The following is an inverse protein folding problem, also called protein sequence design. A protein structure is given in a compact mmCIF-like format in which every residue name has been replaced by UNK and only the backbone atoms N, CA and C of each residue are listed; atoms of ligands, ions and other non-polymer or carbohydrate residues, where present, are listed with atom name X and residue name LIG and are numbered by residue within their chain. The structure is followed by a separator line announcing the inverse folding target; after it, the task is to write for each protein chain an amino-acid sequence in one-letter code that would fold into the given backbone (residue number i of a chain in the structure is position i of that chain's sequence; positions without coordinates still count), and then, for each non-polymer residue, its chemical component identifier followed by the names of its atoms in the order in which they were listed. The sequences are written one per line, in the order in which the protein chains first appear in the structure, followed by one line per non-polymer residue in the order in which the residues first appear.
data_IF_746559551383
#
_entry.id   IF_746559551383
#
_cell.length_a   1.000
_cell.length_b   1.000
_cell.length_c   1.000
_cell.angle_alpha   90.00
_cell.angle_beta   90.00
_cell.angle_gamma   90.00
#
_symmetry.space_group_name_H-M   'P 1'
#
loop_
_entity.id
_entity.type
_entity.pdbx_description
1 polymer ?
#
# COMPACT_ATOMS: atom_id res chain seq x y z
N UNK A 1 2.96 20.84 4.51
CA UNK A 1 2.70 19.35 5.45
C UNK A 1 3.96 19.33 6.44
N UNK A 2 3.48 18.94 7.66
CA UNK A 2 4.31 18.40 8.74
C UNK A 2 5.47 17.29 8.46
N UNK A 3 6.17 17.13 7.96
CA UNK A 3 7.01 15.92 7.51
C UNK A 3 7.86 15.60 8.83
N UNK A 4 7.34 15.76 10.25
CA UNK A 4 8.02 15.18 11.18
C UNK A 4 9.70 15.31 11.98
N UNK A 5 10.42 16.02 10.77
CA UNK A 5 12.13 16.17 11.04
C UNK A 5 11.97 17.33 12.15
N UNK A 6 11.32 18.14 12.56
CA UNK A 6 11.47 19.31 13.44
C UNK A 6 10.92 18.48 14.69
N UNK A 7 9.73 17.54 14.64
CA UNK A 7 9.47 16.46 16.08
C UNK A 7 10.30 15.66 16.51
N UNK A 8 11.50 14.94 15.71
CA UNK A 8 12.36 14.20 15.88
C UNK A 8 13.53 14.91 16.42
N UNK A 9 14.25 16.12 15.95
CA UNK A 9 15.04 16.71 16.53
C UNK A 9 14.68 17.46 18.42
N UNK A 10 13.57 17.85 18.21
CA UNK A 10 12.96 18.50 19.52
C UNK A 10 12.92 17.09 20.55
N UNK A 11 12.56 15.87 19.60
CA UNK A 11 11.97 14.77 20.90
C UNK A 11 13.17 14.49 21.18
N UNK A 12 14.60 14.94 20.36
CA UNK A 12 16.31 14.18 21.18
C UNK A 12 17.06 15.39 21.71
N UNK A 13 16.15 16.23 21.27
CA UNK A 13 17.01 17.67 22.51
C UNK A 13 16.09 17.14 24.20
N UNK A 14 14.86 17.62 24.08
CA UNK A 14 14.18 17.23 24.93
C UNK A 14 14.43 15.56 26.08
N UNK A 15 14.92 14.44 25.44
CA UNK A 15 15.48 13.25 25.96
C UNK A 15 16.58 13.84 26.77
N UNK A 16 17.79 14.03 25.78
CA UNK A 16 19.02 14.42 25.95
C UNK A 16 19.34 15.62 26.85
N UNK A 17 18.04 16.18 27.58
CA UNK A 17 18.14 17.89 28.25
C UNK A 17 19.30 18.88 27.57
N UNK A 18 19.18 18.94 26.29
CA UNK A 18 19.78 19.94 25.95
C UNK A 18 19.52 21.66 25.70
N UNK A 19 20.07 22.33 25.78
CA UNK A 19 21.15 22.82 25.98
C UNK A 19 21.84 21.98 27.59
N UNK A 20 23.27 21.34 27.86
CA UNK A 20 23.54 20.85 29.07
C UNK A 20 24.74 21.46 29.12
N UNK A 21 25.29 21.47 30.54
CA UNK A 21 26.84 21.96 30.81
C UNK A 21 27.16 20.52 30.79
N UNK A 22 28.39 19.76 29.87
CA UNK A 22 28.82 18.87 29.59
C UNK A 22 30.22 18.93 31.02
N UNK A 23 30.49 17.94 31.41
CA UNK A 23 31.94 17.14 32.50
C UNK A 23 32.44 17.27 31.51
N UNK A 24 34.03 16.91 31.96
CA UNK A 24 35.60 17.25 31.51
C UNK A 24 35.85 16.17 30.45
N UNK A 25 36.17 16.29 28.86
CA UNK A 25 36.34 15.05 28.21
C UNK A 25 35.04 14.73 27.71
N UNK A 26 33.93 15.24 27.62
CA UNK A 26 32.70 14.80 27.31
C UNK A 26 32.10 15.35 25.99
N UNK A 27 31.62 14.80 25.34
CA UNK A 27 30.34 15.22 23.97
C UNK A 27 29.59 15.15 23.84
N UNK A 28 28.71 15.93 23.39
CA UNK A 28 27.64 15.72 22.40
C UNK A 28 27.35 16.01 21.03
N UNK A 29 26.61 14.85 20.27
CA UNK A 29 26.92 14.73 18.60
C UNK A 29 25.06 14.38 18.38
N UNK A 30 24.77 15.54 17.71
CA UNK A 30 23.50 15.10 17.13
C UNK A 30 23.46 14.74 15.85
N UNK A 31 22.98 13.62 15.16
CA UNK A 31 22.93 13.36 13.45
C UNK A 31 21.14 13.33 13.04
N UNK A 32 20.79 13.50 11.90
CA UNK A 32 19.76 13.75 11.20
C UNK A 32 19.10 12.40 10.09
N UNK A 33 18.90 11.49 9.93
CA UNK A 33 18.69 10.85 8.68
C UNK A 33 17.05 11.06 8.62
N UNK A 34 17.44 10.38 6.89
CA UNK A 34 16.32 11.09 5.82
C UNK A 34 16.34 9.57 5.05
N UNK A 35 14.75 8.53 5.42
CA UNK A 35 14.70 7.62 4.19
C UNK A 35 14.31 7.81 3.08
N UNK A 36 14.25 7.97 1.99
CA UNK A 36 13.19 8.64 0.59
C UNK A 36 12.80 6.78 0.65
N UNK A 37 11.26 6.78 0.90
CA UNK A 37 10.45 6.59 0.38
C UNK A 37 10.33 6.30 -1.18
N UNK A 38 10.57 5.34 -2.01
CA UNK A 38 11.27 5.01 -3.24
C UNK A 38 9.70 5.56 -4.35
N UNK A 39 9.41 6.31 -4.77
CA UNK A 39 8.76 6.58 -6.50
C UNK A 39 9.07 5.87 -8.17
N UNK A 40 7.88 5.93 -8.68
CA UNK A 40 7.91 5.57 -9.95
C UNK A 40 6.98 5.10 -10.64
N UNK A 41 7.10 4.59 -11.74
CA UNK A 41 5.57 3.71 -12.46
C UNK A 41 5.56 2.72 -11.66
N UNK A 42 4.51 2.39 -11.68
CA UNK A 42 3.71 1.11 -10.89
C UNK A 42 2.55 0.76 -12.04
N UNK A 43 1.91 -0.36 -12.60
CA UNK A 43 0.99 -0.62 -13.04
C UNK A 43 0.03 -2.35 -12.32
N UNK A 44 -1.12 -2.08 -12.59
CA UNK A 44 -1.29 -3.25 -11.92
C UNK A 44 -2.82 -4.06 -12.26
N UNK A 45 -3.29 -4.70 -12.31
CA UNK A 45 -4.02 -5.84 -13.17
C UNK A 45 -4.97 -6.53 -12.21
N UNK A 46 -6.60 -6.15 -12.18
CA UNK A 46 -7.28 -7.15 -11.57
C UNK A 46 -8.23 -8.10 -12.16
N UNK A 47 -8.26 -8.98 -12.72
CA UNK A 47 -9.44 -9.82 -13.30
C UNK A 47 -10.38 -10.70 -12.07
N UNK A 48 -11.52 -10.45 -12.32
CA UNK A 48 -12.81 -11.37 -11.49
C UNK A 48 -13.15 -12.71 -11.81
N UNK A 49 -12.44 -13.62 -11.54
CA UNK A 49 -12.99 -14.87 -11.86
C UNK A 49 -14.52 -15.43 -11.85
N UNK A 50 -14.85 -16.40 -12.64
CA UNK A 50 -16.47 -17.03 -12.58
C UNK A 50 -16.99 -17.65 -11.21
N UNK A 51 -15.45 -18.14 -10.32
CA UNK A 51 -15.96 -18.80 -8.60
C UNK A 51 -16.24 -17.35 -7.90
N UNK A 52 -15.91 -16.01 -8.68
CA UNK A 52 -16.05 -15.15 -7.20
C UNK A 52 -14.41 -14.47 -6.65
N UNK A 53 -13.33 -15.31 -7.15
CA UNK A 53 -12.17 -14.98 -6.87
C UNK A 53 -11.42 -13.87 -7.39
N UNK A 54 -10.64 -13.23 -7.43
CA UNK A 54 -9.95 -12.26 -7.70
C UNK A 54 -8.42 -12.42 -8.46
N UNK A 55 -8.12 -12.57 -9.67
CA UNK A 55 -6.56 -12.57 -10.09
C UNK A 55 -5.84 -11.03 -10.06
N UNK A 56 -4.98 -11.27 -8.99
CA UNK A 56 -4.22 -10.26 -8.92
C UNK A 56 -2.99 -9.96 -9.92
N UNK A 57 -2.62 -9.15 -10.89
CA UNK A 57 -0.91 -9.40 -11.56
C UNK A 57 -0.49 -7.84 -11.59
N UNK A 58 0.81 -8.26 -10.94
CA UNK A 58 1.65 -6.90 -10.98
C UNK A 58 2.94 -7.82 -11.47
N UNK A 59 3.82 -6.45 -11.49
CA UNK A 59 5.27 -6.54 -11.86
C UNK A 59 6.54 -6.85 -10.59
N UNK A 60 5.57 -6.59 -9.64
CA UNK A 60 6.96 -6.97 -8.42
C UNK A 60 7.12 -8.39 -8.11
N UNK A 61 8.12 -8.52 -7.16
CA UNK A 61 8.98 -9.45 -6.77
C UNK A 61 8.51 -9.66 -5.14
N UNK A 62 8.03 -10.80 -4.87
CA UNK A 62 7.82 -10.90 -3.53
C UNK A 62 8.87 -10.68 -2.79
N UNK A 63 9.04 -9.96 -1.84
CA UNK A 63 10.04 -9.55 -0.93
C UNK A 63 9.27 -9.17 0.35
N UNK A 64 9.77 -9.78 1.36
CA UNK A 64 9.48 -9.23 2.95
C UNK A 64 7.58 -9.51 3.17
N UNK A 65 7.12 -10.19 2.09
CA UNK A 65 5.55 -10.44 2.21
C UNK A 65 4.99 -9.61 1.72
N UNK A 66 5.76 -8.73 0.23
CA UNK A 66 4.86 -7.56 -0.53
C UNK A 66 3.48 -8.47 -1.26
N UNK A 67 3.93 -9.31 -1.19
CA UNK A 67 2.59 -10.22 -2.23
C UNK A 67 0.96 -10.29 -1.43
N UNK A 68 1.21 -10.42 -0.06
CA UNK A 68 0.40 -10.74 0.86
C UNK A 68 -0.07 -9.48 1.13
N UNK A 69 0.49 -8.22 1.43
CA UNK A 69 0.30 -6.78 1.67
C UNK A 69 -0.48 -6.08 0.26
N UNK A 70 0.04 -6.57 -1.05
CA UNK A 70 -0.69 -6.14 -2.08
C UNK A 70 -2.29 -6.85 -2.01
N UNK A 71 -2.05 -7.75 -2.37
CA UNK A 71 -3.82 -8.80 -1.40
C UNK A 71 -4.56 -7.97 -0.83
N UNK A 72 -3.74 -7.76 0.40
CA UNK A 72 -4.56 -7.08 1.52
C UNK A 72 -5.58 -5.64 1.23
N UNK A 73 -4.76 -5.18 0.35
CA UNK A 73 -5.17 -3.41 -0.68
C UNK A 73 -6.24 -4.08 -1.30
N UNK A 74 -6.34 -5.54 -2.22
CA UNK A 74 -7.11 -5.06 -3.25
C UNK A 74 -8.23 -5.95 -2.57
N UNK A 75 -8.35 -6.81 -1.65
CA UNK A 75 -9.51 -7.26 -0.63
C UNK A 75 -10.29 -6.16 0.03
N UNK A 76 -8.97 -5.61 0.60
CA UNK A 76 -9.90 -4.23 1.51
C UNK A 76 -10.75 -3.32 0.48
N UNK A 77 -9.93 -3.08 -0.51
CA UNK A 77 -10.69 -2.60 -1.65
C UNK A 77 -11.65 -2.83 -2.42
N UNK A 78 -11.84 -4.24 -2.79
CA UNK A 78 -13.01 -4.53 -3.38
C UNK A 78 -14.07 -5.33 -2.06
N UNK A 79 -13.95 -5.01 -0.75
CA UNK A 79 -14.72 -5.33 0.23
C UNK A 79 -15.02 -7.64 -0.06
N UNK A 80 -13.64 -7.51 -0.20
CA UNK A 80 -13.25 -9.61 -0.32
C UNK A 80 -12.76 -10.12 1.22
N UNK A 81 -12.68 -11.33 1.48
CA UNK A 81 -11.85 -12.13 2.39
C UNK A 81 -10.28 -11.88 1.59
N UNK A 82 -9.04 -12.25 2.27
CA UNK A 82 -7.78 -12.29 1.80
C UNK A 82 -7.72 -13.31 0.99
N UNK A 83 -8.51 -14.80 1.14
CA UNK A 83 -8.57 -15.91 0.72
C UNK A 83 -9.19 -15.98 -0.93
N UNK A 84 -9.87 -14.75 -0.92
CA UNK A 84 -10.71 -14.69 -2.29
C UNK A 84 -9.94 -14.03 -3.51
N UNK A 85 -8.25 -13.61 -3.38
CA UNK A 85 -7.73 -12.53 -3.57
C UNK A 85 -6.37 -13.64 -3.87
N UNK A 86 -6.33 -13.92 -5.40
CA UNK A 86 -5.15 -14.86 -5.65
C UNK A 86 -3.70 -13.92 -6.57
N UNK A 87 -2.86 -13.98 -6.18
CA UNK A 87 -1.63 -12.68 -6.53
C UNK A 87 -1.39 -14.29 -7.93
N UNK A 88 -1.53 -14.03 -8.95
CA UNK A 88 -0.50 -14.73 -10.09
C UNK A 88 0.89 -14.35 -10.22
N UNK A 89 1.12 -15.83 -10.79
CA UNK A 89 3.02 -16.10 -11.34
C UNK A 89 3.27 -14.80 -11.51
N UNK A 90 4.51 -14.17 -11.64
CA UNK A 90 5.15 -13.27 -12.92
C UNK A 90 6.29 -13.55 -13.64
N UNK A 91 5.97 -13.41 -14.42
CA UNK A 91 6.73 -13.44 -16.00
C UNK A 91 7.37 -12.04 -16.21
N UNK A 92 8.67 -11.81 -16.50
CA UNK A 92 8.70 -10.24 -17.07
C UNK A 92 7.93 -10.00 -18.71
N UNK A 93 7.75 -11.17 -19.29
CA UNK A 93 6.98 -10.93 -20.48
C UNK A 93 5.61 -11.40 -20.41
N UNK A 94 5.20 -11.38 -19.59
CA UNK A 94 3.97 -11.37 -19.09
C UNK A 94 3.08 -10.27 -17.96
N UNK A 95 3.82 -10.09 -17.42
CA UNK A 95 3.65 -9.13 -16.08
C UNK A 95 3.47 -7.78 -16.38
N UNK A 96 2.68 -6.42 -16.11
CA UNK A 96 2.61 -5.13 -16.33
C UNK A 96 3.79 -4.84 -15.96
N UNK A 97 4.44 -3.28 -16.24
CA UNK A 97 5.54 -2.81 -15.85
C UNK A 97 5.34 -2.20 -14.44
N UNK A 98 6.31 -2.21 -13.49
CA UNK A 98 6.46 -1.75 -12.15
C UNK A 98 7.92 -1.58 -12.14
N UNK A 99 8.69 -0.80 -12.02
CA UNK A 99 10.13 0.30 -11.65
C UNK A 99 10.47 -1.54 -10.25
N UNK A 100 11.84 -1.07 -10.78
CA UNK A 100 12.91 -2.09 -9.22
C UNK A 100 12.10 -1.89 -7.36
N UNK A 101 12.27 -2.93 -7.13
CA UNK A 101 12.05 -2.96 -5.69
C UNK A 101 13.39 -2.36 -5.00
N UNK A 102 12.91 -0.98 -4.21
CA UNK A 102 14.51 -0.39 -3.86
C UNK A 102 13.37 0.95 -2.99
N UNK A 103 13.85 1.41 -2.25
CA UNK A 103 13.52 2.45 -1.34
C UNK A 103 12.34 2.44 -1.04
N UNK A 104 11.60 1.36 -0.18
CA UNK A 104 10.58 1.26 0.17
C UNK A 104 9.21 1.43 -0.17
N UNK A 105 9.23 1.09 -1.85
CA UNK A 105 8.23 1.76 -2.82
C UNK A 105 6.89 0.72 -2.87
N UNK A 106 7.35 -0.39 -3.01
CA UNK A 106 6.34 -1.46 -3.55
C UNK A 106 5.03 -1.02 -2.83
N UNK A 107 5.26 -1.40 -1.33
CA UNK A 107 3.71 -1.00 -0.82
C UNK A 107 3.25 0.35 -1.24
N UNK A 108 3.89 1.84 -1.15
CA UNK A 108 3.72 2.81 -1.25
C UNK A 108 3.29 3.13 -2.85
N UNK A 109 4.15 2.92 -4.00
CA UNK A 109 3.69 2.72 -5.27
C UNK A 109 2.94 1.93 -6.22
N UNK A 110 3.20 0.78 -6.08
CA UNK A 110 2.77 -0.53 -6.55
C UNK A 110 1.21 -0.96 -5.57
N UNK A 111 1.01 -0.54 -4.38
CA UNK A 111 -0.05 -0.89 -3.79
C UNK A 111 -1.01 0.36 -4.03
N UNK A 112 -0.84 1.63 -4.16
CA UNK A 112 -1.26 2.38 -4.86
C UNK A 112 -2.29 2.11 -5.97
N UNK A 113 -1.24 1.67 -7.13
CA UNK A 113 -2.03 0.93 -8.50
C UNK A 113 -2.60 -0.13 -8.09
N UNK A 114 -2.05 -1.42 -7.46
CA UNK A 114 -3.28 -2.35 -6.72
C UNK A 114 -5.16 -1.79 -6.48
N UNK A 115 -5.08 -0.52 -5.17
CA UNK A 115 -6.00 -0.08 -4.95
C UNK A 115 -6.70 0.61 -6.28
N UNK A 116 -6.12 1.29 -7.11
CA UNK A 116 -6.48 2.35 -8.12
C UNK A 116 -7.30 0.62 -8.87
N UNK A 117 -6.36 -0.24 -9.51
CA UNK A 117 -7.12 -1.29 -10.00
C UNK A 117 -8.18 -2.07 -9.49
N UNK A 118 -8.31 -2.24 -8.43
CA UNK A 118 -9.42 -2.59 -7.42
C UNK A 118 -10.53 -1.69 -7.72
N UNK A 119 -10.58 -0.22 -7.17
CA UNK A 119 -11.20 0.61 -7.96
C UNK A 119 -12.05 0.33 -9.29
N UNK A 120 -11.55 0.39 -10.24
CA UNK A 120 -11.65 0.29 -11.39
C UNK A 120 -12.62 -1.42 -11.80
N UNK A 121 -12.08 -1.99 -11.03
CA UNK A 121 -13.01 -3.27 -10.93
C UNK A 121 -13.96 -3.67 -10.06
N UNK A 122 -14.04 -2.54 -9.31
CA UNK A 122 -15.82 -2.50 -7.74
C UNK A 122 -16.43 -1.53 -8.57
N UNK A 123 -16.12 -0.79 -9.47
CA UNK A 123 -17.13 0.38 -10.44
C UNK A 123 -17.54 -0.42 -11.73
N UNK A 124 -16.72 -1.28 -12.05
CA UNK A 124 -17.66 -2.45 -12.54
C UNK A 124 -18.97 -3.22 -12.41
N UNK A 125 -18.34 -3.59 -11.29
CA UNK A 125 -18.68 -4.30 -10.72
C UNK A 125 -20.63 -4.24 -10.08
N UNK A 126 -20.26 -2.50 -9.33
CA UNK A 126 -21.40 -2.13 -9.08
C UNK A 126 -22.54 -1.52 -9.99
N UNK A 127 -21.96 -1.28 -11.44
CA UNK A 127 -22.54 -0.88 -12.23
C UNK A 127 -23.77 -2.20 -13.20
N UNK A 128 -23.32 -3.12 -12.94
CA UNK A 128 -23.53 -4.66 -12.99
C UNK A 128 -24.66 -5.26 -12.29
N UNK A 129 -23.94 -4.99 -10.88
CA UNK A 129 -24.97 -5.21 -9.68
C UNK A 129 -26.25 -4.04 -9.66
N UNK A 130 -25.97 -2.60 -9.52
CA UNK A 130 -26.63 -1.68 -10.03
C UNK A 130 -28.26 -1.99 -11.15
N UNK A 131 -27.53 -2.38 -12.66
CA UNK A 131 -28.35 -2.54 -13.25
C UNK A 131 -29.56 -4.13 -13.04
N UNK A 132 -28.60 -5.19 -12.37
CA UNK A 132 -29.30 -6.27 -11.80
C UNK A 132 -30.57 -5.94 -10.89
N UNK A 133 -30.20 -5.09 -9.88
CA UNK A 133 -30.74 -5.44 -8.53
C UNK A 133 -31.86 -4.05 -9.06
N UNK A 134 -32.01 -3.14 -9.78
CA UNK A 134 -32.44 -2.33 -10.20
C UNK A 134 -32.49 -0.60 -9.05
N UNK A 135 -31.03 -0.59 -8.31
CA UNK A 135 -30.68 0.73 -7.83
C UNK A 135 -29.81 1.22 -8.53
N UNK A 136 -29.27 2.66 -7.69
CA UNK A 136 -28.21 3.32 -7.97
C UNK A 136 -26.68 2.74 -7.20
N UNK A 137 -25.60 3.14 -8.20
CA UNK A 137 -24.55 2.66 -7.54
C UNK A 137 -24.25 3.05 -6.08
N UNK A 138 -24.44 4.00 -5.21
CA UNK A 138 -24.08 4.62 -4.29
C UNK A 138 -24.74 3.48 -3.39
N UNK A 139 -26.18 3.38 -3.56
CA UNK A 139 -27.01 2.21 -2.31
C UNK A 139 -25.96 1.58 -2.30
N UNK A 140 -24.90 1.27 -3.42
CA UNK A 140 -24.17 -0.51 -3.00
C UNK A 140 -23.41 -0.78 -1.85
N UNK A 141 -23.22 -1.84 -1.42
CA UNK A 141 -21.72 -2.23 -0.38
C UNK A 141 -21.49 -3.54 -0.95
N UNK A 142 -20.00 -3.71 -0.88
CA UNK A 142 -19.56 -5.00 -0.95
C UNK A 142 -18.76 -5.90 0.04
N UNK A 143 -18.94 -6.86 0.73
CA UNK A 143 -18.77 -7.89 1.72
C UNK A 143 -18.58 -8.89 1.80
N UNK A 144 -17.56 -9.87 1.76
CA UNK A 144 -16.82 -11.12 1.35
C UNK A 144 -17.39 -11.47 0.06
N UNK A 145 -16.96 -11.33 -1.16
CA UNK A 145 -17.75 -11.23 -2.37
C UNK A 145 -19.17 -11.37 -2.62
N UNK A 146 -19.61 -10.59 -1.52
CA UNK A 146 -21.17 -10.69 -1.99
C UNK A 146 -21.32 -8.75 -1.92
N UNK A 147 -22.26 -8.16 -3.26
CA UNK A 147 -22.48 -6.76 -3.26
C UNK A 147 -24.23 -7.04 -2.83
N UNK A 148 -24.42 -6.05 -2.09
CA UNK A 148 -25.49 -5.94 -1.33
C UNK A 148 -25.89 -4.46 -1.51
N UNK A 149 -27.97 -4.26 -1.09
CA UNK A 149 -27.86 -2.60 -1.26
C UNK A 149 -28.41 -2.73 0.41
N UNK A 150 -27.52 -1.15 1.13
CA UNK A 150 -27.38 -0.98 1.76
C UNK A 150 -28.55 -1.25 3.31
N UNK A 151 -29.02 -0.73 2.65
CA UNK A 151 -30.62 -0.21 3.62
C UNK A 151 -31.41 -1.58 3.45
N UNK A 152 -31.19 -2.56 2.53
CA UNK A 152 -32.14 -3.92 1.97
C UNK A 152 -31.05 -4.81 2.10
N UNK A 153 -30.38 -5.65 3.00
CA UNK A 153 -29.06 -6.42 2.83
C UNK A 153 -29.42 -7.79 2.10
N UNK A 154 -30.83 -8.27 2.11
CA UNK A 154 -31.20 -9.19 1.38
C UNK A 154 -31.69 -9.14 -0.14
N UNK A 155 -31.35 -7.89 -0.51
CA UNK A 155 -31.07 -7.99 -2.14
C UNK A 155 -29.86 -8.05 -2.46
N UNK A 156 -29.27 -8.75 -3.08
CA UNK A 156 -27.75 -8.75 -3.22
C UNK A 156 -27.53 -9.67 -4.64
N UNK A 157 -26.17 -9.68 -4.83
CA UNK A 157 -25.50 -10.45 -5.95
C UNK A 157 -24.04 -10.79 -5.57
N UNK A 158 -23.61 -12.21 -6.20
CA UNK A 158 -22.88 -12.76 -5.33
C UNK A 158 -21.63 -11.91 -6.53
N UNK A 159 -20.30 -11.77 -6.45
CA UNK A 159 -19.47 -11.62 -7.91
C UNK A 159 -19.41 -12.56 -8.72
N UNK A 160 -19.15 -14.18 -8.31
CA UNK A 160 -19.33 -15.01 -9.15
C UNK A 160 -20.60 -15.24 -9.99
N UNK A 161 -21.84 -14.54 -9.22
CA UNK A 161 -23.25 -14.11 -10.51
C UNK A 161 -22.79 -13.10 -11.18
N UNK A 162 -21.94 -12.09 -11.19
CA UNK A 162 -21.83 -11.10 -12.01
C UNK A 162 -20.53 -11.73 -12.95
N UNK A 163 -19.24 -11.99 -12.78
CA UNK A 163 -18.65 -12.58 -13.20
C UNK A 163 -19.02 -12.89 -14.43
N UNK A 164 -19.78 -14.54 -14.16
CA UNK A 164 -20.71 -15.30 -15.24
C UNK A 164 -21.36 -14.26 -16.18
N UNK A 165 -22.45 -13.38 -15.37
CA UNK A 165 -23.08 -13.07 -16.28
C UNK A 165 -22.54 -11.72 -17.52
N UNK A 166 -21.30 -11.41 -16.87
CA UNK A 166 -20.48 -10.48 -17.71
C UNK A 166 -20.25 -10.95 -19.10
N UNK A 167 -19.90 -12.33 -18.56
CA UNK A 167 -19.10 -13.12 -20.12
C UNK A 167 -20.18 -13.18 -21.08
N UNK A 168 -21.41 -13.26 -20.94
CA UNK A 168 -22.39 -13.12 -21.66
C UNK A 168 -23.08 -11.42 -22.37
N UNK A 169 -22.46 -10.85 -21.67
CA UNK A 169 -22.94 -9.25 -21.78
C UNK A 169 -22.17 -8.08 -22.93
N UNK A 170 -22.26 -7.64 -23.08
CA UNK A 170 -22.23 -6.54 -24.33
C UNK A 170 -20.96 -6.24 -23.32
N UNK A 171 -20.28 -5.90 -22.03
CA UNK A 171 -19.33 -5.10 -21.29
C UNK A 171 -17.70 -6.42 -21.56
N UNK A 172 -18.03 -7.69 -21.89
CA UNK A 172 -17.45 -8.56 -21.13
C UNK A 172 -16.61 -8.96 -19.95
N UNK A 173 -15.69 -9.30 -19.74
CA UNK A 173 -14.97 -10.17 -18.83
C UNK A 173 -14.75 -8.89 -17.68
N UNK A 174 -14.74 -8.71 -16.66
CA UNK A 174 -14.86 -8.05 -15.44
C UNK A 174 -12.94 -7.55 -15.11
N UNK A 175 -12.56 -6.37 -15.98
CA UNK A 175 -10.66 -6.21 -15.64
C UNK A 175 -10.46 -4.76 -15.09
N UNK A 176 -10.43 -4.79 -14.20
CA UNK A 176 -9.30 -3.62 -13.19
C UNK A 176 -8.25 -3.06 -13.73
N UNK A 177 -7.62 -2.12 -14.28
CA UNK A 177 -6.68 -1.82 -14.72
C UNK A 177 -6.16 -0.21 -14.10
N UNK A 178 -5.22 -0.24 -13.40
CA UNK A 178 -4.52 1.14 -13.27
C UNK A 178 -2.71 1.34 -13.82
N UNK A 179 -2.57 2.50 -14.24
CA UNK A 179 -1.14 2.92 -14.37
C UNK A 179 -0.80 4.16 -14.03
N UNK A 180 0.13 4.02 -13.04
CA UNK A 180 0.69 5.20 -12.47
C UNK A 180 2.01 5.88 -12.87
N UNK A 181 2.52 6.97 -13.31
CA UNK A 181 3.68 7.24 -13.41
C UNK A 181 4.67 7.64 -11.98
N UNK A 182 4.14 8.37 -10.79
CA UNK A 182 4.89 8.40 -10.17
C UNK A 182 3.68 8.86 -8.57
N UNK A 183 4.23 8.42 -7.53
CA UNK A 183 3.70 9.02 -6.41
C UNK A 183 4.81 9.93 -5.29
N UNK A 184 3.60 10.97 -5.16
CA UNK A 184 4.32 12.27 -3.91
C UNK A 184 5.63 11.49 -3.45
N UNK A 185 6.16 12.44 -3.36
CA UNK A 185 7.56 12.29 -2.21
C UNK A 185 7.29 12.11 -0.66
N UNK A 186 7.29 11.13 -0.01
CA UNK A 186 7.00 11.08 1.24
C UNK A 186 8.38 10.01 2.05
N UNK A 187 9.37 11.38 2.58
CA UNK A 187 10.66 10.70 3.04
C UNK A 187 9.52 10.75 4.83
N UNK A 188 10.74 9.52 5.43
CA UNK A 188 10.59 9.04 7.01
C UNK A 188 12.38 9.49 7.57
N UNK A 189 12.34 10.49 8.41
CA UNK A 189 13.23 11.43 9.21
C UNK A 189 13.45 10.34 10.57
N UNK A 190 14.57 10.36 10.98
CA UNK A 190 15.20 10.25 12.00
C UNK A 190 16.71 11.04 12.48
N UNK A 191 16.49 10.74 14.00
CA UNK A 191 17.38 11.90 14.96
C UNK A 191 17.91 11.32 15.87
N UNK A 192 19.18 10.94 15.53
CA UNK A 192 19.85 10.50 16.62
C UNK A 192 20.93 11.25 17.31
N UNK A 193 21.04 11.20 18.67
CA UNK A 193 22.22 11.38 19.76
C UNK A 193 22.95 10.46 20.26
N UNK A 194 24.14 11.20 20.47
CA UNK A 194 25.31 10.33 21.40
C UNK A 194 26.02 11.54 22.21
N UNK A 195 26.03 10.62 23.52
CA UNK A 195 27.22 11.77 24.53
C UNK A 195 28.16 10.54 24.42
N UNK A 196 29.31 11.13 24.34
CA UNK A 196 30.81 10.59 24.35
C UNK A 196 31.39 10.89 25.67
N UNK A 197 32.56 10.13 26.23
CA UNK A 197 33.67 10.48 26.99
C UNK A 197 34.66 10.20 26.59
N UNK A 198 36.04 10.79 26.06
CA UNK A 198 36.88 10.62 25.66
C UNK A 198 38.26 10.66 26.78
N UNK A 199 38.84 9.60 26.74
CA UNK A 199 40.06 9.08 27.14
C UNK A 199 41.23 9.86 26.81
N UNK A 200 41.74 11.01 27.05
CA UNK A 200 42.88 11.91 26.67
C UNK A 200 44.17 11.31 26.29
N UNK A 201 44.40 10.34 27.37
CA UNK A 201 46.12 9.92 27.49
C UNK A 201 45.80 8.94 25.67
N UNK A 202 44.84 7.68 25.93
CA UNK A 202 44.87 6.98 24.90
C UNK A 202 43.71 7.12 23.74
N UNK A 203 43.14 8.17 23.56
CA UNK A 203 42.30 8.92 23.01
C UNK A 203 40.61 7.94 22.50
N UNK A 204 40.86 6.76 23.31
CA UNK A 204 39.41 5.64 23.62
C UNK A 204 38.04 6.63 23.57
N UNK A 205 36.89 6.34 22.63
CA UNK A 205 35.67 7.03 22.82
C UNK A 205 34.82 5.90 23.62
N UNK A 206 33.91 6.04 24.48
CA UNK A 206 32.93 5.77 25.20
C UNK A 206 31.72 6.38 24.99
N UNK A 207 30.29 5.82 24.59
CA UNK A 207 29.26 5.67 24.55
C UNK A 207 28.91 5.89 25.71
N UNK A 208 28.45 6.89 26.47
CA UNK A 208 27.81 7.09 27.63
C UNK A 208 26.24 7.24 27.85
#
# INVERSE_FOLDING_TARGET
PKNGLKETVDAVIDRMGLPKKLGENRGVGIAMGEWRSGSGPSTASISVNEDGTISLLTGSVDISGSDTSLAQIAAETLGLNLDQVIVSQRDTDMAPFTGPSGGSRIIYSQGKAVQQAAEDARDKLFDLAAQRLGVPNDSLACRGGQIYVQDKPPQSVTLSQLARASLTSQKGPIIGLASLSSMPYAPVYNTQAAEVLVDTETGQVKVT
#
